data_IF_559225902470
#
_entry.id   IF_559225902470
#
_cell.length_a   1.000
_cell.length_b   1.000
_cell.length_c   1.000
_cell.angle_alpha   90.00
_cell.angle_beta   90.00
_cell.angle_gamma   90.00
#
_symmetry.space_group_name_H-M   'P 1'
#
loop_
_entity.id
_entity.type
_entity.pdbx_description
1 polymer ?
#
# COMPACT_ATOMS: atom_id res chain seq x y z
N UNK A 1 -0.65 -40.98 -2.29
CA UNK A 1 0.37 -40.24 -2.43
C UNK A 1 0.47 -39.41 -3.98
N UNK A 2 0.37 -40.05 -4.94
CA UNK A 2 0.71 -39.30 -6.53
C UNK A 2 -0.40 -38.37 -6.47
N UNK A 3 -1.67 -38.97 -6.04
CA UNK A 3 -2.53 -37.74 -6.64
C UNK A 3 -2.49 -36.70 -5.41
N UNK A 4 -1.69 -36.67 -4.05
CA UNK A 4 -1.67 -35.45 -3.41
C UNK A 4 -0.41 -34.74 -3.77
N UNK A 5 0.67 -35.39 -4.36
CA UNK A 5 1.68 -34.73 -5.34
C UNK A 5 1.20 -33.90 -6.31
N UNK A 6 0.43 -34.69 -7.31
CA UNK A 6 0.08 -33.67 -8.67
C UNK A 6 -0.84 -32.69 -8.31
N UNK A 7 -1.67 -32.60 -7.19
CA UNK A 7 -2.02 -31.51 -6.83
C UNK A 7 -2.12 -30.67 -5.54
N UNK A 8 -0.53 -30.84 -5.45
CA UNK A 8 0.17 -29.68 -5.03
C UNK A 8 0.77 -29.18 -6.14
N UNK A 9 1.72 -29.93 -6.62
CA UNK A 9 2.53 -29.44 -7.95
C UNK A 9 1.61 -28.19 -8.88
N UNK A 10 0.08 -28.62 -9.13
CA UNK A 10 -0.50 -27.58 -9.92
C UNK A 10 -1.29 -26.39 -9.14
N UNK A 11 -1.26 -26.78 -7.44
CA UNK A 11 -1.26 -25.17 -7.16
C UNK A 11 -0.19 -24.31 -7.37
N UNK A 12 0.96 -24.84 -6.93
CA UNK A 12 2.63 -24.04 -6.64
C UNK A 12 2.75 -23.57 -8.45
N UNK A 13 2.12 -24.56 -10.21
CA UNK A 13 2.32 -23.70 -10.88
C UNK A 13 1.70 -22.25 -10.90
N UNK A 14 0.60 -22.39 -9.79
CA UNK A 14 -0.71 -20.78 -10.03
C UNK A 14 -0.06 -20.00 -9.04
N UNK A 15 0.30 -20.49 -7.91
CA UNK A 15 0.91 -19.51 -6.76
C UNK A 15 2.25 -19.07 -6.90
N UNK A 16 3.06 -19.66 -7.94
CA UNK A 16 4.89 -19.38 -8.44
C UNK A 16 4.51 -18.12 -8.58
N UNK A 17 3.87 -17.90 -9.79
CA UNK A 17 3.53 -16.36 -10.56
C UNK A 17 2.86 -15.51 -9.54
N UNK A 18 2.03 -16.01 -8.72
CA UNK A 18 1.23 -14.80 -8.00
C UNK A 18 2.02 -14.32 -7.33
N UNK A 19 2.94 -15.26 -6.14
CA UNK A 19 3.70 -14.55 -5.28
C UNK A 19 4.59 -13.82 -6.12
N UNK A 20 5.14 -13.97 -7.10
CA UNK A 20 6.51 -13.63 -7.65
C UNK A 20 5.41 -11.99 -7.76
N UNK A 21 4.42 -11.73 -8.31
CA UNK A 21 3.76 -10.19 -9.02
C UNK A 21 3.66 -9.64 -7.66
N UNK A 22 3.12 -10.68 -6.61
CA UNK A 22 2.64 -9.67 -4.79
C UNK A 22 3.96 -9.20 -4.38
N UNK A 23 5.51 -9.94 -4.41
CA UNK A 23 6.47 -9.33 -4.03
C UNK A 23 6.64 -8.19 -4.90
N UNK A 24 6.70 -8.45 -6.00
CA UNK A 24 6.83 -6.94 -6.82
C UNK A 24 6.08 -5.72 -6.73
N UNK A 25 4.91 -6.30 -6.29
CA UNK A 25 3.85 -5.18 -6.51
C UNK A 25 3.87 -4.18 -4.83
N UNK A 26 4.61 -5.38 -4.15
CA UNK A 26 4.69 -4.83 -2.39
C UNK A 26 5.96 -3.77 -2.23
N UNK A 27 7.14 -4.28 -2.90
CA UNK A 27 8.20 -3.56 -3.27
C UNK A 27 7.97 -1.99 -3.18
N UNK A 28 7.37 -1.22 -4.15
CA UNK A 28 7.15 0.06 -3.96
C UNK A 28 6.81 0.55 -2.41
N UNK A 29 5.52 -0.32 -2.13
CA UNK A 29 4.90 0.27 -0.83
C UNK A 29 5.91 -0.11 0.90
N UNK A 30 6.77 -1.26 0.37
CA UNK A 30 7.72 -1.34 1.42
C UNK A 30 8.36 -0.02 1.34
N UNK A 31 9.22 0.72 0.26
CA UNK A 31 9.73 1.89 0.41
C UNK A 31 9.01 2.90 0.39
N UNK A 32 8.06 3.26 0.19
CA UNK A 32 7.38 4.18 0.85
C UNK A 32 7.03 4.22 1.99
N UNK A 33 6.65 3.03 3.13
CA UNK A 33 6.30 2.73 4.17
C UNK A 33 8.04 3.42 5.34
N UNK A 34 8.85 2.98 4.41
CA UNK A 34 10.45 3.16 4.95
C UNK A 34 10.45 4.60 5.52
N UNK A 35 9.97 5.11 3.97
CA UNK A 35 10.22 6.48 3.92
C UNK A 35 9.01 7.71 4.88
N UNK A 36 8.00 6.77 5.04
CA UNK A 36 7.07 7.88 5.99
C UNK A 36 7.67 7.69 7.40
N UNK A 37 8.52 6.02 7.90
CA UNK A 37 8.70 6.43 9.07
C UNK A 37 10.43 7.29 9.13
N UNK A 38 11.05 7.70 8.44
CA UNK A 38 12.34 8.55 8.06
C UNK A 38 12.32 9.65 8.16
N UNK A 39 13.33 10.25 8.58
CA UNK A 39 13.74 11.38 9.16
C UNK A 39 14.17 12.37 8.06
N UNK A 40 13.63 14.20 7.64
CA UNK A 40 14.35 14.74 6.57
C UNK A 40 15.59 15.08 6.70
N UNK A 41 16.20 14.70 5.75
CA UNK A 41 17.53 15.15 6.13
C UNK A 41 18.25 15.89 4.70
N UNK A 42 19.04 16.79 4.77
CA UNK A 42 20.15 17.81 3.98
C UNK A 42 21.08 16.88 3.49
N UNK A 43 20.77 15.68 2.71
CA UNK A 43 21.36 15.02 2.10
C UNK A 43 21.29 14.67 0.68
N UNK A 44 21.89 13.49 -0.18
CA UNK A 44 21.29 13.02 -1.14
C UNK A 44 21.69 11.58 -0.49
N UNK A 45 20.09 10.59 -0.42
CA UNK A 45 19.09 10.99 -0.41
C UNK A 45 18.37 11.72 0.77
N UNK A 46 17.79 12.81 0.65
CA UNK A 46 16.80 13.33 1.44
C UNK A 46 16.21 12.67 2.28
N UNK A 47 16.58 11.60 3.06
CA UNK A 47 15.93 10.94 4.08
C UNK A 47 17.17 9.85 4.59
N UNK A 48 17.01 9.97 6.21
CA UNK A 48 18.00 9.11 7.10
C UNK A 48 16.82 8.09 7.61
N UNK A 49 17.18 7.40 8.15
CA UNK A 49 18.35 6.30 7.32
C UNK A 49 18.51 5.79 6.44
N UNK A 50 19.28 6.03 5.59
CA UNK A 50 19.54 5.06 4.39
C UNK A 50 20.43 3.87 4.68
N UNK A 51 20.20 2.52 3.81
CA UNK A 51 20.02 1.27 3.95
C UNK A 51 21.21 1.34 2.75
N UNK A 52 22.33 0.20 3.61
CA UNK A 52 23.27 -0.42 2.60
C UNK A 52 23.35 -2.06 2.54
N UNK A 53 23.33 -2.85 1.58
CA UNK A 53 23.99 -3.86 1.97
C UNK A 53 25.35 -4.06 2.17
N UNK A 54 26.46 -2.85 1.78
CA UNK A 54 27.90 -3.01 1.96
C UNK A 54 28.23 -2.66 3.70
N UNK A 55 27.42 -2.07 4.29
CA UNK A 55 27.12 -1.70 5.90
C UNK A 55 27.27 -3.33 6.81
N UNK A 56 26.53 -4.29 6.23
CA UNK A 56 26.57 -4.83 7.56
C UNK A 56 25.13 -5.08 8.16
N UNK A 57 24.61 -6.32 8.50
CA UNK A 57 23.53 -6.74 8.81
C UNK A 57 23.15 -5.87 10.05
N UNK A 58 24.40 -5.82 11.11
CA UNK A 58 24.56 -5.11 12.76
C UNK A 58 24.14 -3.37 12.58
N UNK A 59 24.52 -3.01 11.02
CA UNK A 59 25.03 -1.22 11.43
C UNK A 59 23.04 -1.17 10.65
N UNK A 60 22.60 -2.24 9.96
CA UNK A 60 21.47 -1.73 9.26
C UNK A 60 20.50 -1.98 10.55
N UNK A 61 20.51 -3.25 11.38
CA UNK A 61 19.89 -3.15 12.73
C UNK A 61 19.75 -1.89 13.53
N UNK A 62 20.87 -1.47 14.01
CA UNK A 62 20.53 -0.17 14.06
C UNK A 62 19.97 0.92 13.89
N UNK A 63 19.92 1.06 12.13
CA UNK A 63 19.58 2.19 11.82
C UNK A 63 17.97 1.95 11.63
N UNK A 64 17.57 0.51 11.97
CA UNK A 64 15.97 0.23 12.09
C UNK A 64 15.36 0.89 13.27
N UNK A 65 16.45 1.68 14.28
CA UNK A 65 15.92 2.10 15.89
C UNK A 65 15.61 3.03 15.37
N UNK A 66 16.41 4.23 14.51
CA UNK A 66 16.38 5.36 14.35
C UNK A 66 14.90 5.91 13.01
N UNK A 67 14.03 5.00 12.98
CA UNK A 67 12.76 4.97 12.37
C UNK A 67 12.01 5.71 13.58
N UNK A 68 11.15 6.50 13.74
CA UNK A 68 9.74 7.01 14.19
C UNK A 68 8.80 7.63 13.26
N UNK A 69 7.55 7.63 14.28
CA UNK A 69 6.34 7.91 14.42
C UNK A 69 6.06 9.57 14.17
N UNK A 70 7.64 10.20 14.13
CA UNK A 70 6.82 11.20 14.31
C UNK A 70 6.49 12.37 13.04
N UNK A 71 6.40 11.94 11.89
CA UNK A 71 6.28 12.29 10.94
C UNK A 71 4.29 12.63 10.51
N UNK A 72 4.41 11.14 11.29
CA UNK A 72 2.52 11.17 11.74
C UNK A 72 1.92 11.37 12.87
N UNK A 73 2.77 12.47 13.79
CA UNK A 73 2.13 12.87 14.90
C UNK A 73 2.15 14.47 14.03
N UNK A 74 3.20 14.74 13.24
CA UNK A 74 2.86 16.17 12.76
C UNK A 74 1.86 15.98 11.85
N UNK A 75 1.91 15.29 11.50
CA UNK A 75 0.03 15.20 10.05
C UNK A 75 -0.87 15.70 10.98
N UNK A 76 -1.01 14.38 12.19
CA UNK A 76 -2.42 15.20 12.94
C UNK A 76 -2.63 16.06 13.77
N UNK A 77 -1.06 16.69 14.27
CA UNK A 77 -1.52 18.25 14.86
C UNK A 77 -1.54 19.25 14.11
N UNK A 78 -1.23 19.24 12.47
CA UNK A 78 -1.32 20.40 11.88
C UNK A 78 -2.76 20.45 10.91
N UNK A 79 -3.46 21.60 11.79
CA UNK A 79 -4.53 21.28 11.33
C UNK A 79 -4.98 21.41 9.40
N UNK A 80 -4.35 21.81 8.40
CA UNK A 80 -4.45 21.54 7.46
C UNK A 80 -4.31 20.13 6.53
N UNK A 81 -3.57 19.53 7.08
CA UNK A 81 -3.33 18.08 6.80
C UNK A 81 -4.68 17.34 7.68
N UNK A 82 -4.89 17.11 8.74
CA UNK A 82 -5.92 16.61 9.30
C UNK A 82 -7.59 17.12 7.96
N UNK A 83 -7.95 18.28 8.20
CA UNK A 83 -8.83 19.00 7.45
C UNK A 83 -9.28 18.02 6.17
N UNK A 84 -7.92 18.35 5.72
CA UNK A 84 -7.46 18.09 4.11
C UNK A 84 -8.48 16.38 3.74
N UNK A 85 -7.86 15.56 4.46
CA UNK A 85 -7.95 13.72 4.68
C UNK A 85 -9.45 13.65 4.78
N UNK A 86 -9.88 14.85 5.98
CA UNK A 86 -11.26 14.65 6.44
C UNK A 86 -12.68 15.26 5.42
N UNK A 87 -11.90 16.18 4.43
CA UNK A 87 -12.77 16.20 2.96
C UNK A 87 -12.21 15.65 1.87
N UNK A 88 -11.16 14.47 1.66
CA UNK A 88 -10.87 14.19 0.90
C UNK A 88 -11.97 12.77 0.98
N UNK A 89 -11.98 12.12 1.93
CA UNK A 89 -13.29 11.15 2.80
C UNK A 89 -14.49 11.19 2.54
N UNK A 90 -14.84 13.02 2.65
CA UNK A 90 -16.18 13.19 2.94
C UNK A 90 -16.11 12.99 1.26
N UNK A 91 -15.36 13.59 0.41
CA UNK A 91 -15.84 13.93 -1.35
C UNK A 91 -16.14 12.45 -1.54
N UNK A 92 -14.97 11.50 -1.30
CA UNK A 92 -15.18 10.26 -1.55
C UNK A 92 -16.28 9.71 -1.30
N UNK A 93 -16.84 9.90 -0.19
CA UNK A 93 -18.20 9.10 0.55
C UNK A 93 -19.77 9.71 -0.37
N UNK A 94 -19.34 10.81 -0.69
CA UNK A 94 -20.44 11.42 -1.50
C UNK A 94 -20.35 11.09 -3.03
N UNK A 95 -19.61 11.29 -3.48
CA UNK A 95 -19.13 10.54 -5.08
C UNK A 95 -19.38 9.54 -5.19
N UNK A 96 -18.79 8.60 -4.53
CA UNK A 96 -18.94 7.21 -4.35
C UNK A 96 -20.56 6.88 -4.08
N UNK A 97 -21.41 7.94 -3.77
CA UNK A 97 -23.22 7.35 -3.33
C UNK A 97 -23.49 7.58 -4.26
N UNK A 98 -23.21 8.89 -4.61
CA UNK A 98 -23.86 9.38 -5.73
C UNK A 98 -23.75 8.80 -7.15
N UNK A 99 -22.46 8.06 -7.22
CA UNK A 99 -22.38 7.04 -7.84
C UNK A 99 -23.31 6.22 -8.46
N UNK A 100 -23.33 5.55 -7.01
CA UNK A 100 -23.78 3.86 -7.22
C UNK A 100 -25.64 4.29 -7.06
N UNK A 101 -25.88 5.39 -6.64
CA UNK A 101 -27.38 6.02 -6.90
C UNK A 101 -27.80 6.11 -7.89
N UNK A 102 -27.08 6.77 -9.60
CA UNK A 102 -27.63 6.85 -10.70
C UNK A 102 -26.86 5.56 -11.53
N UNK A 103 -26.11 4.71 -11.25
CA UNK A 103 -24.89 3.73 -11.80
C UNK A 103 -25.59 2.25 -11.62
N UNK A 104 -26.23 2.32 -10.27
CA UNK A 104 -27.32 1.13 -10.03
C UNK A 104 -28.27 0.85 -10.51
N UNK A 105 -28.82 1.82 -10.70
CA UNK A 105 -30.62 1.75 -10.77
C UNK A 105 -30.28 1.57 -12.64
N UNK A 106 -29.26 2.08 -13.41
CA UNK A 106 -29.48 2.47 -14.51
C UNK A 106 -28.35 0.71 -15.17
N UNK A 107 -27.67 -0.22 -14.51
CA UNK A 107 -27.08 -1.21 -14.85
C UNK A 107 -28.11 -2.34 -14.58
N UNK A 108 -29.30 -2.23 -13.54
CA UNK A 108 -30.17 -2.56 -13.25
C UNK A 108 -31.50 -2.74 -14.40
N UNK A 109 -31.58 -1.79 -15.19
CA UNK A 109 -32.79 -1.35 -16.19
C UNK A 109 -32.15 -1.99 -17.34
N UNK A 110 -30.41 -2.00 -17.94
CA UNK A 110 -29.96 -3.06 -18.65
C UNK A 110 -29.86 -4.45 -18.93
N UNK A 111 -29.67 -4.68 -17.18
CA UNK A 111 -29.73 -6.38 -16.96
C UNK A 111 -31.50 -7.20 -17.29
N UNK A 112 -32.25 -6.04 -16.77
CA UNK A 112 -33.89 -6.45 -17.12
C UNK A 112 -34.00 -5.87 -18.54
N UNK A 113 -33.49 -5.30 -19.39
CA UNK A 113 -34.20 -4.77 -21.00
C UNK A 113 -34.59 -6.22 -21.87
N UNK A 114 -35.75 -6.12 -22.28
CA UNK A 114 -35.71 -7.54 -22.93
C UNK A 114 -35.30 -7.38 -24.24
N UNK A 115 -34.85 -8.56 -24.78
CA UNK A 115 -34.14 -8.75 -26.35
C UNK A 115 -35.11 -8.57 -27.28
#
# INVERSE_FOLDING_TARGET
MQKLIASIASRLVIAVPYLWLLVFFLVPFFIVFKISLSQVAMSIPPYVPTFGIAEGLAANWAKIKQLSFDNYLWLLDDPLYYKAYLSSVRIAAISTFLTLLVAYPMAYGIARAPT
#
